data_IF_927744974629
#
_entry.id   IF_927744974629
#
_cell.length_a   1.000
_cell.length_b   1.000
_cell.length_c   1.000
_cell.angle_alpha   90.00
_cell.angle_beta   90.00
_cell.angle_gamma   90.00
#
_symmetry.space_group_name_H-M   'P 1'
#
loop_
_entity.id
_entity.type
_entity.pdbx_description
1 polymer ?
#
# COMPACT_ATOMS: atom_id res chain seq x y z
N UNK A 1 13.05 -26.52 63.85
CA UNK A 1 13.32 -25.24 64.67
C UNK A 1 14.37 -24.57 63.50
N UNK A 2 15.23 -25.32 62.88
CA UNK A 2 16.06 -25.18 62.09
C UNK A 2 15.36 -24.25 60.82
N UNK A 3 14.20 -24.56 60.40
CA UNK A 3 13.82 -24.27 58.90
C UNK A 3 12.86 -23.54 58.66
N UNK A 4 12.33 -23.03 60.68
CA UNK A 4 11.67 -21.56 60.38
C UNK A 4 12.76 -20.34 60.25
N UNK A 5 14.26 -20.38 60.19
CA UNK A 5 14.91 -19.48 60.27
C UNK A 5 14.90 -19.20 59.34
N UNK A 6 15.50 -20.03 58.42
CA UNK A 6 15.97 -19.46 56.85
C UNK A 6 14.66 -19.41 55.89
N UNK A 7 13.43 -19.76 55.93
CA UNK A 7 12.32 -19.30 55.44
C UNK A 7 12.51 -17.49 55.85
N UNK A 8 12.78 -17.20 56.97
CA UNK A 8 12.09 -15.62 57.95
C UNK A 8 13.00 -14.77 57.11
N UNK A 9 14.45 -15.09 57.01
CA UNK A 9 15.42 -14.56 56.47
C UNK A 9 15.32 -14.47 54.32
N UNK A 10 14.81 -15.84 54.00
CA UNK A 10 14.53 -15.16 52.97
C UNK A 10 13.15 -14.61 51.88
N UNK A 11 12.09 -14.53 53.32
CA UNK A 11 11.09 -13.41 53.00
C UNK A 11 11.52 -12.03 53.73
N UNK A 12 12.13 -11.85 54.45
CA UNK A 12 13.52 -10.75 54.68
C UNK A 12 13.57 -9.82 53.88
N UNK A 13 14.76 -11.16 52.92
CA UNK A 13 15.47 -10.64 51.75
C UNK A 13 15.13 -10.27 50.66
N UNK A 14 13.12 -11.10 50.45
CA UNK A 14 12.91 -10.59 49.30
C UNK A 14 11.60 -9.63 49.45
N UNK A 15 11.65 -9.11 50.31
CA UNK A 15 10.70 -7.98 50.87
C UNK A 15 11.66 -6.80 50.90
N UNK A 16 13.17 -6.83 51.25
CA UNK A 16 13.84 -5.50 51.04
C UNK A 16 14.22 -5.16 49.57
N UNK A 17 14.34 -6.07 48.44
CA UNK A 17 14.34 -6.23 47.17
C UNK A 17 12.94 -6.05 46.35
N UNK A 18 11.98 -6.05 46.83
CA UNK A 18 10.36 -5.15 46.53
C UNK A 18 10.30 -3.68 47.12
N UNK A 19 10.91 -3.56 48.04
CA UNK A 19 11.21 -2.24 48.38
C UNK A 19 12.43 -1.12 47.34
N UNK A 20 13.40 -1.85 46.98
CA UNK A 20 14.30 -1.57 45.89
C UNK A 20 13.70 -1.50 44.53
N UNK A 21 12.75 -2.19 44.45
CA UNK A 21 11.75 -1.96 42.82
C UNK A 21 11.10 -1.19 43.14
N UNK A 22 10.40 -1.07 44.54
CA UNK A 22 8.92 0.02 44.78
C UNK A 22 9.76 1.52 44.37
N UNK A 23 11.32 2.07 45.11
CA UNK A 23 11.87 3.26 45.30
C UNK A 23 12.64 3.34 43.77
N UNK A 24 12.89 2.21 42.88
CA UNK A 24 13.01 2.65 41.69
C UNK A 24 11.38 2.80 40.48
N UNK A 25 10.92 2.46 40.81
CA UNK A 25 9.58 2.55 40.08
C UNK A 25 9.10 4.22 40.59
N UNK A 26 9.41 4.16 41.53
CA UNK A 26 9.14 5.83 42.00
C UNK A 26 9.69 6.89 41.54
N UNK A 27 11.41 6.74 41.65
CA UNK A 27 12.29 7.14 41.20
C UNK A 27 12.01 7.34 39.28
N UNK A 28 11.44 6.52 38.79
CA UNK A 28 11.48 6.75 37.17
C UNK A 28 9.96 7.52 36.99
N UNK A 29 9.20 7.39 37.95
CA UNK A 29 8.03 8.51 37.67
C UNK A 29 8.30 9.76 38.10
N UNK A 30 8.93 9.77 39.08
CA UNK A 30 9.22 11.39 39.19
C UNK A 30 10.39 11.94 38.44
N UNK A 31 11.26 11.26 38.12
CA UNK A 31 12.35 11.53 36.99
C UNK A 31 11.98 11.50 35.56
N UNK A 32 10.95 10.85 35.13
CA UNK A 32 10.50 10.15 33.89
C UNK A 32 10.18 11.95 32.66
N UNK A 33 9.65 12.70 33.76
CA UNK A 33 9.58 13.97 33.00
C UNK A 33 10.73 14.75 32.61
N UNK A 34 11.95 14.45 32.97
CA UNK A 34 13.16 15.31 33.31
C UNK A 34 14.04 14.08 32.08
N UNK A 35 13.47 12.82 32.64
CA UNK A 35 14.51 11.73 31.49
C UNK A 35 13.61 12.17 30.25
N UNK A 36 12.39 12.13 30.33
CA UNK A 36 11.90 12.35 28.72
C UNK A 36 12.47 13.96 27.83
N UNK A 37 12.39 14.97 28.76
CA UNK A 37 13.21 16.51 27.99
C UNK A 37 14.57 16.10 27.65
N UNK A 38 15.85 15.00 28.47
CA UNK A 38 16.22 14.62 27.67
C UNK A 38 16.62 13.87 26.94
N UNK A 39 15.53 12.48 26.53
CA UNK A 39 15.57 11.60 25.14
C UNK A 39 15.02 12.59 24.19
N UNK A 40 14.35 13.59 24.53
CA UNK A 40 13.86 14.04 23.27
C UNK A 40 15.09 15.13 22.70
N UNK A 41 15.97 15.30 23.54
CA UNK A 41 16.98 16.44 23.03
C UNK A 41 18.19 15.62 22.63
N UNK A 42 17.99 14.07 23.47
CA UNK A 42 19.24 13.44 22.70
C UNK A 42 18.63 12.95 21.22
N UNK A 43 17.74 12.17 21.12
CA UNK A 43 16.87 11.64 19.90
C UNK A 43 15.63 12.96 19.25
N UNK A 44 16.30 13.37 18.69
CA UNK A 44 15.44 14.44 17.56
C UNK A 44 14.45 13.73 16.49
N UNK A 45 13.74 13.34 17.06
CA UNK A 45 12.59 12.66 16.24
C UNK A 45 12.25 14.11 15.53
N UNK A 46 12.61 13.95 14.15
CA UNK A 46 12.25 14.73 13.25
C UNK A 46 10.99 15.32 12.74
N UNK A 47 10.04 15.40 14.12
CA UNK A 47 9.00 16.65 13.91
C UNK A 47 10.05 17.82 13.06
N UNK A 48 9.34 18.36 11.99
CA UNK A 48 9.90 19.64 12.26
C UNK A 48 9.07 20.59 12.96
N UNK A 49 9.47 20.88 13.61
CA UNK A 49 9.31 22.51 14.60
C UNK A 49 9.19 23.71 13.31
N UNK A 50 8.59 24.20 13.29
CA UNK A 50 8.20 25.17 12.49
C UNK A 50 8.68 26.59 13.68
N UNK A 51 10.36 26.52 13.22
CA UNK A 51 11.12 27.52 13.64
C UNK A 51 10.46 29.12 13.30
N UNK A 52 9.84 29.67 14.42
CA UNK A 52 9.30 30.77 14.51
C UNK A 52 10.20 31.86 14.05
N UNK A 53 11.41 31.53 14.33
CA UNK A 53 12.71 32.40 13.99
C UNK A 53 12.34 32.27 12.22
N UNK A 54 11.75 31.59 11.59
CA UNK A 54 11.81 31.67 10.09
C UNK A 54 10.91 32.91 9.72
N UNK A 55 9.90 33.63 10.57
CA UNK A 55 9.14 34.57 10.49
C UNK A 55 9.40 35.97 10.12
N UNK A 56 10.87 35.96 10.42
CA UNK A 56 11.61 37.42 9.78
C UNK A 56 12.18 37.57 8.48
N UNK A 57 12.00 36.92 7.79
CA UNK A 57 12.47 36.85 6.55
C UNK A 57 11.63 37.23 5.37
N UNK A 58 11.34 38.39 4.33
CA UNK A 58 10.68 38.70 3.77
C UNK A 58 10.00 37.24 2.68
N UNK A 59 8.74 37.71 2.48
CA UNK A 59 8.16 36.18 2.36
C UNK A 59 8.57 35.89 0.82
N UNK A 60 9.15 36.28 -0.24
CA UNK A 60 10.08 36.08 -1.26
C UNK A 60 11.12 35.27 -1.02
N UNK A 61 11.80 35.50 -0.46
CA UNK A 61 12.90 34.57 0.34
C UNK A 61 12.89 33.11 1.16
N UNK A 62 11.75 33.11 1.39
CA UNK A 62 11.30 31.79 1.77
C UNK A 62 11.06 31.00 0.91
N UNK A 63 9.74 31.73 -0.22
CA UNK A 63 9.54 30.82 -1.43
C UNK A 63 10.71 30.75 -2.25
N UNK A 64 11.59 31.70 -2.10
CA UNK A 64 13.15 31.03 -3.14
C UNK A 64 13.63 29.86 -2.08
N UNK A 65 13.96 30.03 -0.86
CA UNK A 65 14.74 28.98 -0.26
C UNK A 65 13.66 27.71 -0.42
N UNK A 66 12.07 27.69 -0.65
CA UNK A 66 11.58 26.19 -0.75
C UNK A 66 11.52 25.98 -2.11
N UNK A 67 11.82 26.85 -3.10
CA UNK A 67 11.94 26.57 -4.71
C UNK A 67 13.06 25.86 -5.16
N UNK A 68 13.97 26.44 -4.17
CA UNK A 68 15.86 26.10 -4.24
C UNK A 68 15.76 24.50 -3.65
N UNK A 69 15.08 24.13 -2.59
CA UNK A 69 14.96 22.71 -1.58
C UNK A 69 14.33 22.07 -2.75
N UNK A 70 13.12 22.49 -3.44
CA UNK A 70 12.53 21.19 -4.25
C UNK A 70 13.15 20.74 -5.56
N UNK A 71 14.10 21.91 -6.25
CA UNK A 71 15.04 21.53 -7.30
C UNK A 71 15.67 21.19 -6.86
N UNK A 72 16.44 20.89 -5.41
CA UNK A 72 17.73 19.94 -5.21
C UNK A 72 17.13 18.49 -5.31
N UNK A 73 16.05 18.17 -4.33
CA UNK A 73 15.32 16.97 -4.73
C UNK A 73 14.97 16.55 -5.83
N UNK A 74 14.86 17.51 -6.70
CA UNK A 74 13.98 17.11 -8.07
C UNK A 74 15.12 16.50 -8.82
N UNK A 75 16.40 16.96 -8.80
CA UNK A 75 17.81 16.79 -9.32
C UNK A 75 18.45 15.27 -9.08
N UNK A 76 18.57 15.36 -7.34
CA UNK A 76 18.69 14.18 -6.85
C UNK A 76 17.97 12.82 -6.89
N UNK A 77 16.84 13.65 -7.40
CA UNK A 77 15.74 11.93 -8.74
C UNK A 77 15.68 11.89 -9.97
N UNK A 78 16.22 12.44 -10.87
CA UNK A 78 16.90 12.70 -12.06
C UNK A 78 17.76 11.99 -11.74
N UNK A 79 19.00 12.48 -11.29
CA UNK A 79 19.87 11.68 -11.43
C UNK A 79 20.55 10.16 -11.10
N UNK A 80 18.69 9.75 -9.95
CA UNK A 80 18.96 8.57 -9.66
C UNK A 80 18.12 7.47 -10.70
N UNK A 81 17.87 8.43 -11.69
CA UNK A 81 16.48 7.87 -12.42
C UNK A 81 17.29 7.56 -13.60
N UNK A 82 18.76 8.60 -14.35
CA UNK A 82 19.88 8.25 -14.90
C UNK A 82 20.47 7.50 -14.75
N UNK A 83 21.28 7.53 -13.37
CA UNK A 83 22.13 6.45 -13.16
C UNK A 83 21.32 4.69 -13.26
N UNK A 84 20.36 4.58 -12.85
CA UNK A 84 19.14 3.72 -13.22
C UNK A 84 19.44 2.77 -14.65
N UNK A 85 18.82 3.80 -15.07
CA UNK A 85 19.00 3.71 -16.70
C UNK A 85 20.19 3.19 -17.37
N UNK A 86 21.52 3.75 -16.88
CA UNK A 86 22.45 3.46 -17.37
C UNK A 86 22.90 2.27 -16.88
N UNK A 87 22.86 1.96 -15.94
CA UNK A 87 23.30 0.36 -14.97
C UNK A 87 22.35 -0.49 -14.98
N UNK A 88 21.55 -0.41 -15.33
CA UNK A 88 20.23 -1.54 -15.38
C UNK A 88 19.53 -2.02 -16.72
N UNK A 89 19.03 -0.54 -17.48
CA UNK A 89 18.09 -0.58 -18.62
C UNK A 89 19.07 -1.05 -19.62
N UNK A 90 20.20 -0.12 -19.89
CA UNK A 90 21.38 -0.05 -21.05
C UNK A 90 21.65 -2.04 -21.53
N UNK A 91 22.26 -2.16 -20.31
CA UNK A 91 22.99 -3.37 -19.89
C UNK A 91 22.17 -5.05 -20.32
N UNK A 92 21.05 -4.48 -19.67
CA UNK A 92 19.62 -5.60 -19.94
C UNK A 92 19.07 -5.55 -21.43
N UNK A 93 18.97 -4.52 -22.31
CA UNK A 93 18.73 -4.23 -23.67
C UNK A 93 20.05 -4.57 -24.45
N UNK A 94 20.83 -4.27 -24.17
CA UNK A 94 22.18 -4.97 -25.10
C UNK A 94 22.56 -6.62 -24.90
N UNK A 95 22.23 -7.12 -23.51
CA UNK A 95 21.74 -8.62 -23.37
C UNK A 95 21.17 -8.84 -23.87
N UNK A 96 20.13 -8.68 -24.17
CA UNK A 96 18.88 -8.96 -25.33
C UNK A 96 19.14 -9.34 -26.69
N UNK A 97 19.94 -8.01 -27.06
CA UNK A 97 20.08 -7.93 -28.31
C UNK A 97 21.24 -8.86 -28.87
N UNK A 98 22.08 -9.29 -27.81
CA UNK A 98 23.47 -9.89 -28.11
C UNK A 98 22.84 -11.28 -27.72
N UNK A 99 21.79 -11.80 -27.57
CA UNK A 99 20.87 -13.32 -27.49
C UNK A 99 20.62 -13.56 -28.69
N UNK A 100 20.02 -12.41 -29.14
CA UNK A 100 18.95 -12.28 -30.13
C UNK A 100 20.25 -12.43 -31.37
N UNK A 101 21.10 -12.01 -31.55
CA UNK A 101 22.07 -11.87 -32.13
C UNK A 101 22.75 -13.42 -32.50
N UNK A 102 23.14 -13.70 -31.33
CA UNK A 102 23.46 -15.39 -31.10
C UNK A 102 22.51 -16.23 -31.74
N UNK A 103 21.50 -15.98 -31.61
CA UNK A 103 20.21 -17.15 -31.91
C UNK A 103 19.95 -16.76 -33.62
N UNK A 104 20.30 -15.45 -34.30
CA UNK A 104 20.13 -15.17 -35.61
C UNK A 104 21.44 -15.86 -35.81
N UNK A 105 22.84 -16.07 -35.27
CA UNK A 105 23.74 -16.77 -36.36
C UNK A 105 23.64 -18.45 -36.23
N UNK A 106 23.20 -18.62 -34.95
CA UNK A 106 23.00 -19.94 -34.38
C UNK A 106 22.01 -21.04 -35.38
N UNK A 107 20.87 -20.12 -36.03
CA UNK A 107 20.03 -20.42 -37.05
C UNK A 107 20.57 -20.00 -38.45
N UNK A 108 21.15 -18.98 -38.45
CA UNK A 108 21.66 -18.59 -39.96
C UNK A 108 22.93 -19.69 -40.72
N UNK A 109 23.02 -20.60 -40.06
CA UNK A 109 23.87 -22.08 -40.51
C UNK A 109 22.79 -22.40 -41.60
N UNK A 110 23.20 -23.58 -42.41
CA UNK A 110 22.43 -24.65 -42.87
C UNK A 110 21.56 -25.15 -42.20
N UNK A 111 20.21 -24.78 -41.94
CA UNK A 111 19.40 -25.11 -41.00
C UNK A 111 18.91 -26.77 -41.34
N UNK A 112 19.39 -27.45 -41.49
CA UNK A 112 19.32 -29.04 -41.99
C UNK A 112 20.16 -30.03 -41.41
N UNK A 113 21.10 -28.72 -40.83
CA UNK A 113 22.88 -29.95 -39.85
C UNK A 113 22.44 -29.77 -38.44
N UNK A 114 21.29 -30.06 -37.92
CA UNK A 114 21.29 -30.35 -36.54
C UNK A 114 22.01 -31.58 -36.42
N UNK A 115 22.87 -31.79 -35.06
CA UNK A 115 23.53 -33.01 -34.59
C UNK A 115 21.89 -33.75 -34.13
N UNK A 116 20.71 -34.45 -35.02
CA UNK A 116 20.12 -35.42 -34.96
C UNK A 116 20.11 -36.44 -33.95
N UNK A 117 19.77 -36.36 -32.79
CA UNK A 117 19.84 -37.56 -32.11
C UNK A 117 19.29 -38.23 -32.31
N UNK A 118 20.30 -40.03 -32.60
CA UNK A 118 19.36 -40.86 -33.52
C UNK A 118 18.75 -41.90 -32.33
N UNK A 119 17.56 -41.32 -32.05
CA UNK A 119 16.35 -42.34 -31.40
C UNK A 119 16.58 -43.65 -32.16
N UNK A 120 17.50 -44.67 -31.87
CA UNK A 120 17.61 -45.86 -31.99
C UNK A 120 16.47 -46.45 -31.47
N UNK A 121 15.51 -47.41 -32.79
CA UNK A 121 14.49 -48.42 -32.18
C UNK A 121 15.06 -49.42 -31.36
N UNK A 122 14.38 -49.63 -30.64
CA UNK A 122 15.01 -50.40 -29.37
C UNK A 122 14.50 -51.92 -30.26
N UNK A 123 15.85 -52.98 -30.18
CA UNK A 123 15.24 -54.45 -30.71
C UNK A 123 14.46 -55.03 -29.62
N UNK A 124 13.31 -56.05 -30.50
CA UNK A 124 12.89 -56.89 -30.07
C UNK A 124 13.23 -57.96 -31.58
N UNK A 125 13.90 -59.07 -31.02
CA UNK A 125 14.47 -60.16 -31.83
C UNK A 125 12.52 -61.09 -31.56
N UNK A 126 12.11 -61.12 -32.72
CA UNK A 126 12.25 -62.79 -33.11
C UNK A 126 11.17 -62.85 -34.19
N UNK A 127 11.69 -63.95 -34.87
CA UNK A 127 11.63 -64.84 -36.23
C UNK A 127 10.20 -65.12 -36.84
N UNK A 128 9.96 -64.79 -38.34
CA UNK A 128 9.58 -65.85 -38.87
C UNK A 128 8.93 -65.61 -40.01
N UNK A 129 9.70 -66.01 -41.36
CA UNK A 129 9.31 -65.93 -42.54
C UNK A 129 7.81 -66.58 -43.06
N UNK A 130 7.69 -66.14 -44.56
CA UNK A 130 7.05 -66.78 -45.88
C UNK A 130 5.96 -66.38 -46.14
N UNK A 131 5.17 -65.84 -47.25
CA UNK A 131 4.20 -66.11 -47.54
C UNK A 131 3.84 -64.93 -49.09
N UNK A 132 4.43 -64.91 -49.88
CA UNK A 132 4.11 -63.73 -51.09
C UNK A 132 2.42 -64.39 -51.83
N UNK A 133 1.48 -62.99 -51.55
CA UNK A 133 0.82 -63.32 -52.93
C UNK A 133 -0.22 -61.64 -52.79
N UNK A 134 0.09 -61.07 -53.43
CA UNK A 134 -0.40 -60.07 -54.38
C UNK A 134 -2.21 -59.49 -54.21
N UNK A 135 -2.52 -58.54 -54.33
CA UNK A 135 -3.42 -57.71 -55.01
C UNK A 135 -3.52 -55.88 -53.88
N UNK A 136 -3.24 -55.22 -55.01
CA UNK A 136 -3.28 -53.83 -54.73
C UNK A 136 -5.04 -53.43 -54.71
N UNK A 137 -5.24 -52.33 -54.00
CA UNK A 137 -5.71 -50.86 -54.98
C UNK A 137 -4.37 -49.81 -54.48
N UNK A 138 -4.15 -48.66 -55.55
CA UNK A 138 -3.58 -47.58 -54.76
C UNK A 138 -3.92 -46.83 -54.01
N UNK A 139 -2.87 -46.05 -53.19
CA UNK A 139 -3.09 -45.06 -52.62
C UNK A 139 -2.37 -43.71 -53.63
N UNK A 140 -3.63 -43.02 -53.53
CA UNK A 140 -3.61 -41.84 -54.31
C UNK A 140 -2.32 -40.96 -54.09
N UNK A 141 -1.70 -40.63 -54.89
CA UNK A 141 -0.81 -39.29 -54.66
C UNK A 141 -1.69 -38.63 -54.18
N UNK A 142 -1.14 -37.96 -52.62
CA UNK A 142 -1.56 -36.51 -52.11
C UNK A 142 0.00 -35.58 -52.40
N UNK A 143 -0.02 -35.00 -53.21
CA UNK A 143 0.54 -33.73 -53.48
C UNK A 143 1.05 -33.41 -52.45
N UNK A 144 2.60 -33.22 -51.67
CA UNK A 144 3.00 -32.91 -50.56
C UNK A 144 3.16 -31.15 -51.50
N UNK A 145 2.70 -30.27 -51.34
CA UNK A 145 2.55 -29.26 -51.37
C UNK A 145 2.37 -28.23 -50.35
N UNK A 146 2.54 -29.04 -48.91
CA UNK A 146 2.14 -27.64 -47.84
C UNK A 146 3.65 -27.11 -47.25
N UNK A 147 3.50 -25.87 -48.46
CA UNK A 147 4.18 -24.39 -48.31
C UNK A 147 4.90 -24.08 -46.35
N UNK A 148 5.51 -23.39 -46.73
CA UNK A 148 5.48 -22.99 -44.48
C UNK A 148 4.24 -22.57 -44.52
N UNK A 149 3.80 -21.66 -45.63
CA UNK A 149 2.30 -20.54 -45.03
C UNK A 149 1.48 -21.09 -44.64
N UNK A 150 1.35 -22.84 -45.06
CA UNK A 150 0.54 -23.35 -44.56
C UNK A 150 0.38 -23.92 -43.55
N UNK A 151 1.41 -24.41 -42.98
CA UNK A 151 2.00 -24.90 -41.17
C UNK A 151 1.62 -23.78 -40.82
N UNK A 152 1.71 -22.38 -41.21
CA UNK A 152 1.85 -21.12 -39.94
C UNK A 152 0.10 -20.86 -39.97
N UNK A 153 -1.00 -20.78 -41.36
CA UNK A 153 -2.06 -20.75 -41.03
C UNK A 153 -2.50 -21.93 -40.33
N UNK A 154 -2.44 -23.36 -40.00
CA UNK A 154 -2.82 -24.47 -39.40
C UNK A 154 -2.52 -23.82 -37.60
N UNK A 155 -1.59 -23.40 -37.27
CA UNK A 155 -0.98 -22.92 -36.33
C UNK A 155 -1.42 -21.36 -36.10
N UNK A 156 -2.85 -21.43 -36.43
CA UNK A 156 -3.76 -20.00 -35.90
C UNK A 156 -4.44 -20.64 -34.78
N UNK A 157 -3.45 -20.20 -33.36
CA UNK A 157 -3.77 -20.18 -31.98
C UNK A 157 -4.90 -19.72 -31.73
N UNK A 158 -5.97 -19.94 -30.81
CA UNK A 158 -7.30 -20.00 -30.79
C UNK A 158 -7.57 -18.61 -30.57
N UNK A 159 -9.01 -17.79 -31.38
CA UNK A 159 -9.24 -16.52 -31.10
C UNK A 159 -8.80 -15.65 -29.55
N UNK A 160 -8.79 -16.54 -28.43
CA UNK A 160 -8.90 -15.94 -27.47
C UNK A 160 -7.27 -15.62 -26.53
N UNK A 161 -6.37 -15.37 -28.12
CA UNK A 161 -4.97 -15.43 -27.39
C UNK A 161 -4.87 -14.34 -28.47
N UNK A 162 -5.19 -14.69 -29.64
CA UNK A 162 -4.81 -13.27 -30.94
C UNK A 162 -5.89 -12.07 -30.62
N UNK A 163 -7.00 -12.03 -30.22
CA UNK A 163 -7.95 -11.16 -29.54
C UNK A 163 -7.74 -10.88 -27.98
N UNK A 164 -6.46 -10.13 -27.51
CA UNK A 164 -6.92 -10.19 -25.92
C UNK A 164 -8.46 -9.48 -25.71
N UNK A 165 -8.98 -9.78 -24.78
CA UNK A 165 -10.32 -8.89 -24.03
C UNK A 165 -9.93 -7.68 -24.26
N UNK A 166 -10.57 -7.07 -25.12
CA UNK A 166 -11.10 -5.66 -25.11
C UNK A 166 -10.73 -5.10 -24.17
N UNK A 167 -9.67 -4.55 -23.25
CA UNK A 167 -9.34 -3.85 -22.12
C UNK A 167 -10.69 -2.84 -21.86
N UNK A 168 -11.21 -3.68 -21.08
CA UNK A 168 -12.48 -3.01 -20.36
C UNK A 168 -11.97 -1.31 -20.22
N UNK A 169 -12.86 -0.35 -21.01
CA UNK A 169 -12.70 1.18 -20.65
C UNK A 169 -12.29 1.07 -19.41
N UNK A 170 -11.04 1.55 -19.08
CA UNK A 170 -10.04 1.72 -18.15
C UNK A 170 -10.95 2.94 -17.59
N UNK A 171 -11.69 2.72 -16.21
CA UNK A 171 -12.61 3.15 -15.45
C UNK A 171 -12.06 4.81 -15.25
N UNK A 172 -12.04 5.69 -15.58
CA UNK A 172 -11.96 6.95 -15.98
C UNK A 172 -11.38 7.40 -14.55
N UNK A 173 -10.00 7.93 -14.40
CA UNK A 173 -9.12 8.07 -12.84
C UNK A 173 -10.65 8.80 -12.25
N UNK A 174 -11.07 7.98 -11.12
CA UNK A 174 -11.69 8.99 -10.15
C UNK A 174 -11.30 10.10 -9.65
N UNK A 175 -11.92 11.00 -10.27
CA UNK A 175 -11.86 12.43 -10.21
C UNK A 175 -11.70 12.64 -8.45
N UNK A 176 -10.15 13.61 -8.12
CA UNK A 176 -9.81 13.79 -6.95
C UNK A 176 -11.19 14.64 -5.98
N UNK A 177 -12.05 14.39 -5.61
CA UNK A 177 -12.46 15.25 -4.79
C UNK A 177 -11.49 15.81 -3.91
N UNK A 178 -11.56 17.57 -3.69
CA UNK A 178 -11.29 18.25 -2.94
C UNK A 178 -12.27 18.12 -2.35
N UNK A 179 -11.97 17.94 -0.69
CA UNK A 179 -12.95 18.11 0.07
C UNK A 179 -12.59 19.68 0.89
N UNK A 180 -13.08 20.31 0.27
CA UNK A 180 -12.93 22.33 0.77
C UNK A 180 -13.80 21.96 1.79
N UNK A 181 -13.58 22.32 3.33
CA UNK A 181 -15.00 22.74 4.41
C UNK A 181 -14.60 24.17 4.43
N UNK A 182 -15.99 24.47 4.30
CA UNK A 182 -16.42 25.85 5.05
C UNK A 182 -15.63 26.19 6.25
N UNK A 183 -15.51 27.96 6.22
CA UNK A 183 -14.38 28.58 7.06
C UNK A 183 -15.40 28.33 8.50
N UNK A 184 -14.31 28.42 9.69
CA UNK A 184 -14.86 27.90 10.98
C UNK A 184 -15.65 28.92 11.09
N UNK A 185 -16.70 29.09 11.85
CA UNK A 185 -17.69 29.84 12.82
C UNK A 185 -16.92 30.84 13.68
N UNK A 186 -16.80 32.01 14.25
CA UNK A 186 -16.06 33.16 15.02
C UNK A 186 -17.36 32.77 16.21
N UNK A 187 -16.43 33.39 16.95
CA UNK A 187 -16.97 32.93 18.89
C UNK A 187 -17.61 33.57 19.50
N UNK A 188 -18.98 33.78 19.07
CA UNK A 188 -19.98 33.94 20.06
C UNK A 188 -21.02 33.56 19.12
N UNK A 189 -21.23 33.53 17.68
CA UNK A 189 -22.07 33.29 16.55
C UNK A 189 -23.50 32.60 17.26
N UNK A 190 -24.78 33.09 17.48
CA UNK A 190 -25.81 32.06 17.83
C UNK A 190 -26.08 31.22 16.95
N UNK A 191 -26.22 30.11 17.98
CA UNK A 191 -26.20 28.66 17.22
C UNK A 191 -24.82 27.69 16.84
N UNK A 192 -23.79 28.08 17.17
CA UNK A 192 -22.32 27.35 16.90
C UNK A 192 -22.36 26.40 18.17
N UNK A 193 -22.18 25.19 17.45
CA UNK A 193 -21.77 24.23 18.01
C UNK A 193 -19.80 23.22 18.30
N UNK A 194 -19.06 23.65 19.15
CA UNK A 194 -17.98 22.64 19.50
C UNK A 194 -18.09 20.98 19.30
N UNK A 195 -17.47 20.48 18.45
CA UNK A 195 -17.05 19.47 18.37
C UNK A 195 -15.57 18.63 18.44
N UNK A 196 -15.68 17.60 19.66
CA UNK A 196 -14.76 17.41 19.58
C UNK A 196 -14.60 16.11 19.04
N UNK A 197 -13.83 15.98 17.75
CA UNK A 197 -13.12 14.41 17.22
C UNK A 197 -12.51 13.95 18.61
N UNK A 198 -12.55 12.78 18.31
CA UNK A 198 -11.61 11.93 19.19
C UNK A 198 -11.12 10.44 18.08
N UNK A 199 -9.73 10.88 17.04
CA UNK A 199 -9.41 9.56 16.65
C UNK A 199 -8.99 8.45 17.49
N UNK A 200 -8.74 7.34 16.77
CA UNK A 200 -7.53 6.13 17.22
C UNK A 200 -6.21 6.85 17.24
N UNK A 201 -5.96 8.13 17.01
CA UNK A 201 -4.94 8.81 17.51
C UNK A 201 -4.86 9.01 19.12
N UNK A 202 -4.04 9.50 19.81
CA UNK A 202 -4.37 10.02 21.59
C UNK A 202 -4.68 11.77 21.28
N UNK A 203 -5.04 11.85 19.80
CA UNK A 203 -4.99 13.12 19.96
C UNK A 203 -6.28 13.47 19.39
N UNK A 204 -7.06 14.67 20.10
CA UNK A 204 -8.82 14.76 20.19
C UNK A 204 -8.82 16.35 19.08
N UNK A 205 -9.11 16.27 18.13
CA UNK A 205 -9.54 17.65 17.43
C UNK A 205 -10.97 18.02 17.63
N UNK A 206 -10.57 19.56 18.02
CA UNK A 206 -11.68 20.59 18.20
C UNK A 206 -12.11 21.09 17.11
N UNK A 207 -13.01 21.68 16.46
CA UNK A 207 -13.80 22.51 15.28
C UNK A 207 -14.99 22.87 15.63
N UNK A 208 -15.18 24.13 15.54
CA UNK A 208 -17.15 24.91 15.94
C UNK A 208 -17.28 24.26 14.44
N UNK A 209 -18.76 24.30 14.36
CA UNK A 209 -19.95 23.87 13.14
C UNK A 209 -21.27 24.86 13.80
N UNK A 210 -21.83 24.91 12.60
CA UNK A 210 -23.26 25.78 12.75
C UNK A 210 -23.74 24.46 13.21
N UNK A 211 -24.95 24.47 13.67
CA UNK A 211 -26.22 23.98 13.63
C UNK A 211 -27.35 23.41 12.67
N UNK A 212 -27.05 24.53 11.65
CA UNK A 212 -27.73 24.59 10.27
C UNK A 212 -26.62 23.75 9.46
N UNK A 213 -26.00 23.21 9.95
CA UNK A 213 -24.87 22.27 8.75
C UNK A 213 -25.15 21.47 8.40
N UNK A 214 -24.69 20.48 7.51
CA UNK A 214 -25.14 19.30 7.49
C UNK A 214 -24.08 18.09 8.43
N UNK A 215 -24.82 17.14 8.79
CA UNK A 215 -23.70 15.74 9.12
C UNK A 215 -22.88 15.55 7.93
N UNK A 216 -22.64 15.75 6.48
CA UNK A 216 -21.87 15.66 5.82
C UNK A 216 -20.54 16.13 5.95
N UNK A 217 -20.68 17.53 6.61
CA UNK A 217 -19.68 18.56 6.57
C UNK A 217 -18.71 18.06 7.74
N UNK A 218 -19.19 17.20 8.80
CA UNK A 218 -18.64 16.65 9.71
C UNK A 218 -17.81 15.70 9.48
N UNK A 219 -18.29 14.39 8.55
CA UNK A 219 -17.69 13.49 7.81
C UNK A 219 -16.59 14.20 7.09
N UNK A 220 -16.63 14.99 6.14
CA UNK A 220 -15.64 15.64 5.20
C UNK A 220 -14.64 15.94 5.94
N UNK A 221 -14.91 16.53 7.51
CA UNK A 221 -13.91 16.76 8.49
C UNK A 221 -13.30 15.86 8.69
N UNK A 222 -13.20 14.47 8.89
CA UNK A 222 -13.01 13.57 9.52
C UNK A 222 -11.94 13.18 8.39
N UNK A 223 -12.32 13.14 6.66
CA UNK A 223 -11.39 13.02 6.10
C UNK A 223 -10.64 13.80 5.95
N UNK A 224 -10.85 15.01 5.77
CA UNK A 224 -9.50 15.86 5.54
C UNK A 224 -8.45 15.87 6.92
N UNK A 225 -8.98 15.51 8.29
CA UNK A 225 -8.23 14.88 8.94
C UNK A 225 -7.72 13.25 8.72
N UNK A 226 -7.89 12.79 7.51
CA UNK A 226 -7.35 11.04 7.08
C UNK A 226 -8.09 9.99 7.62
N UNK A 227 -9.11 10.31 8.43
CA UNK A 227 -10.07 9.42 8.55
C UNK A 227 -10.78 8.96 7.07
N UNK A 228 -10.73 8.35 6.10
CA UNK A 228 -11.28 8.18 5.33
C UNK A 228 -13.02 7.67 5.90
N UNK A 229 -14.12 7.87 4.70
CA UNK A 229 -15.74 7.03 5.59
C UNK A 229 -15.33 5.75 5.11
N UNK A 230 -15.06 5.19 4.44
CA UNK A 230 -14.77 4.03 4.06
C UNK A 230 -14.30 2.80 5.20
N UNK A 231 -13.53 3.25 5.88
CA UNK A 231 -12.37 2.56 6.68
C UNK A 231 -13.53 2.96 8.25
N UNK A 232 -13.71 4.62 8.24
CA UNK A 232 -13.96 4.87 9.53
C UNK A 232 -15.81 5.29 9.47
N UNK A 233 -16.19 5.45 11.17
CA UNK A 233 -17.72 5.59 11.12
C UNK A 233 -17.41 7.05 12.74
N UNK A 234 -18.51 8.47 12.43
CA UNK A 234 -18.25 8.81 13.58
C UNK A 234 -19.92 8.35 14.01
N UNK A 235 -19.07 8.16 15.39
CA UNK A 235 -20.36 7.85 16.46
C UNK A 235 -20.47 8.72 18.20
N UNK A 236 -21.30 8.78 18.18
CA UNK A 236 -22.03 9.62 19.16
C UNK A 236 -21.59 8.94 20.50
N UNK A 237 -21.08 9.51 21.86
CA UNK A 237 -21.16 8.68 22.80
C UNK A 237 -22.32 8.18 23.69
N UNK A 238 -23.45 9.25 24.07
CA UNK A 238 -24.38 8.90 24.53
C UNK A 238 -25.76 9.81 23.86
N UNK A 239 -27.02 9.00 23.70
CA UNK A 239 -26.82 8.21 23.02
C UNK A 239 -25.59 7.67 22.21
N UNK A 240 -25.40 5.87 21.83
CA UNK A 240 -24.51 5.57 20.83
C UNK A 240 -25.01 5.50 19.31
N UNK A 241 -24.88 6.39 18.65
CA UNK A 241 -25.35 6.19 17.10
C UNK A 241 -24.42 6.68 16.28
N UNK A 242 -24.70 6.02 14.92
CA UNK A 242 -24.30 6.39 13.79
C UNK A 242 -23.94 6.95 13.26
N UNK A 243 -23.55 8.43 13.06
CA UNK A 243 -23.77 9.47 12.44
C UNK A 243 -23.76 9.09 10.48
N UNK A 244 -23.14 7.97 10.09
CA UNK A 244 -23.24 8.13 9.01
C UNK A 244 -24.27 7.71 8.16
N UNK A 245 -25.41 7.51 9.09
CA UNK A 245 -26.37 7.04 8.51
C UNK A 245 -27.01 7.94 8.40
N UNK A 246 -26.92 9.82 9.22
CA UNK A 246 -27.39 10.35 9.14
C UNK A 246 -26.82 11.73 8.07
N UNK A 247 -25.87 11.44 6.74
CA UNK A 247 -25.39 12.18 6.06
C UNK A 247 -26.13 13.08 5.79
N UNK A 248 -26.94 13.41 5.31
CA UNK A 248 -28.01 14.19 5.10
C UNK A 248 -28.59 15.07 6.31
N UNK A 249 -29.09 14.19 6.61
CA UNK A 249 -29.31 15.67 8.10
C UNK A 249 -28.56 16.21 8.45
N UNK A 250 -29.36 17.79 8.96
CA UNK A 250 -28.70 18.32 9.85
C UNK A 250 -28.39 18.16 10.63
N UNK A 251 -27.24 18.98 11.76
CA UNK A 251 -27.11 18.47 12.91
C UNK A 251 -28.18 18.52 14.36
N UNK A 252 -28.60 19.57 13.78
CA UNK A 252 -29.69 19.66 15.08
C UNK A 252 -30.83 18.25 14.80
N UNK A 253 -31.32 18.29 13.50
CA UNK A 253 -31.78 16.73 13.15
C UNK A 253 -31.26 15.59 13.52
N UNK A 254 -30.07 15.77 13.69
CA UNK A 254 -29.16 14.39 14.06
C UNK A 254 -28.84 14.66 15.70
N UNK A 255 -29.63 15.44 15.87
CA UNK A 255 -29.75 14.98 17.66
C UNK A 255 -28.25 15.56 18.24
N UNK A 256 -28.04 16.39 17.29
CA UNK A 256 -26.81 17.23 17.92
C UNK A 256 -26.78 18.95 17.95
N UNK A 257 -27.57 19.10 19.28
CA UNK A 257 -27.88 20.59 19.42
C UNK A 257 -26.90 21.33 20.68
N UNK A 258 -25.79 20.73 21.23
CA UNK A 258 -24.96 20.85 22.17
C UNK A 258 -23.40 20.52 21.78
N UNK A 259 -22.76 21.36 22.86
CA UNK A 259 -21.09 20.38 22.21
C UNK A 259 -21.16 19.26 22.69
N UNK A 260 -20.38 18.31 21.74
CA UNK A 260 -20.95 16.60 21.42
C UNK A 260 -19.23 16.49 21.97
N UNK A 261 -19.08 15.70 21.99
CA UNK A 261 -17.67 14.47 21.45
C UNK A 261 -17.99 13.72 21.21
N UNK A 262 -17.20 13.54 19.72
CA UNK A 262 -17.67 12.08 18.71
C UNK A 262 -16.54 11.30 18.61
N UNK A 263 -16.47 10.11 18.58
CA UNK A 263 -15.75 9.23 18.66
C UNK A 263 -15.35 8.43 17.34
N UNK A 264 -14.04 8.31 16.68
CA UNK A 264 -13.77 7.95 15.56
C UNK A 264 -13.26 5.99 15.68
N UNK A 265 -14.98 5.61 15.02
CA UNK A 265 -14.15 4.00 14.88
C UNK A 265 -14.11 3.59 13.99
N UNK A 266 -13.67 2.48 13.84
CA UNK A 266 -13.18 1.57 12.22
C UNK A 266 -14.88 0.54 12.19
N UNK A 267 -14.70 0.65 11.03
CA UNK A 267 -16.25 -0.60 10.10
C UNK A 267 -15.89 -1.57 10.13
N UNK A 268 -16.08 -2.19 10.98
CA UNK A 268 -15.95 -3.75 10.91
C UNK A 268 -16.95 -4.40 9.79
N UNK A 269 -16.23 -4.64 8.71
CA UNK A 269 -17.55 -5.56 8.16
C UNK A 269 -17.81 -6.74 8.26
N UNK A 270 -19.62 -6.33 8.29
CA UNK A 270 -20.15 -7.62 9.26
C UNK A 270 -20.03 -8.73 7.86
N UNK A 271 -19.38 -9.69 8.02
CA UNK A 271 -19.72 -10.92 7.28
C UNK A 271 -21.09 -11.78 7.10
N UNK A 272 -21.55 -11.13 5.99
CA UNK A 272 -22.78 -11.62 5.87
C UNK A 272 -22.74 -13.57 5.62
N UNK A 273 -23.36 -13.94 6.78
CA UNK A 273 -23.65 -15.54 7.07
C UNK A 273 -24.76 -15.55 6.83
#
# INVERSE_FOLDING_TARGET
MLENLEFREVVRLAGVGFFYLLILMLCLLYFGDSIQKLFFSYFPRSHPTLDESKEKLPPDELLKQQKAAREKIQDEHTLKAESFTERILKPKEEAKKADLEKEFYRNAGPAWKGKGERTRPRDDNDDSSSGNQETRPAPRKRDLEGTNRDAAAARKLPESVTNPPKRAPAEPPKAKVVITLPDEPEEGTPKSITVALRGTASIVKRRRFLFTEKVQVLLNWMSKLGYHQKLYTLVTTYPRQDLSQHAADTLEEAGIDHDVALVVEEIIPKEES
#
